data_IF_165966713037
#
_entry.id   IF_165966713037
#
_cell.length_a   1.000
_cell.length_b   1.000
_cell.length_c   1.000
_cell.angle_alpha   90.00
_cell.angle_beta   90.00
_cell.angle_gamma   90.00
#
_symmetry.space_group_name_H-M   'P 1'
#
loop_
_entity.id
_entity.type
_entity.pdbx_description
1 polymer ?
#
# COMPACT_ATOMS: atom_id res chain seq x y z
N UNK A 1 -20.46 -19.09 -2.04
CA UNK A 1 -19.80 -18.58 -0.89
C UNK A 1 -18.86 -16.84 -1.24
N UNK A 2 -19.57 -15.70 -0.24
CA UNK A 2 -19.18 -14.30 -0.84
C UNK A 2 -17.87 -14.04 -0.43
N UNK A 3 -16.54 -13.57 -1.04
CA UNK A 3 -15.20 -13.11 -0.38
C UNK A 3 -15.42 -12.16 0.42
N UNK A 4 -14.92 -12.37 1.46
CA UNK A 4 -14.64 -11.14 2.48
C UNK A 4 -12.77 -10.70 2.96
N UNK A 5 -12.77 -9.51 2.79
CA UNK A 5 -11.82 -8.80 3.14
C UNK A 5 -11.45 -9.58 4.81
N UNK A 6 -10.20 -9.95 5.49
CA UNK A 6 -9.65 -10.40 6.28
C UNK A 6 -8.76 -9.61 6.80
N UNK A 7 -8.45 -7.92 6.64
CA UNK A 7 -7.43 -7.14 7.09
C UNK A 7 -8.28 -6.77 8.07
N UNK A 8 -7.38 -6.26 9.09
CA UNK A 8 -7.56 -5.61 10.08
C UNK A 8 -9.00 -4.28 10.14
N UNK A 9 -10.22 -4.28 10.74
CA UNK A 9 -10.91 -3.24 10.43
C UNK A 9 -11.78 -3.21 9.65
N UNK A 10 -11.45 -4.26 8.11
CA UNK A 10 -12.04 -4.24 6.93
C UNK A 10 -13.46 -4.78 6.83
N UNK A 11 -14.14 -4.09 6.33
CA UNK A 11 -15.57 -4.49 6.05
C UNK A 11 -15.84 -4.66 4.65
N UNK A 12 -14.80 -4.41 3.87
CA UNK A 12 -15.27 -4.72 2.21
C UNK A 12 -15.48 -6.21 1.99
N UNK A 13 -16.80 -6.69 1.02
CA UNK A 13 -17.05 -7.93 1.06
C UNK A 13 -16.98 -7.55 -0.60
N UNK A 14 -17.14 -8.77 -1.32
CA UNK A 14 -17.04 -8.90 -3.07
C UNK A 14 -18.53 -8.56 -3.09
N UNK A 15 -18.28 -7.35 -3.96
CA UNK A 15 -19.95 -7.01 -4.60
C UNK A 15 -19.47 -5.93 -5.88
N UNK A 16 -20.40 -6.87 -7.29
CA UNK A 16 -20.17 -6.00 -8.32
C UNK A 16 -20.14 -4.65 -8.44
N UNK A 17 -20.99 -4.14 -7.89
CA UNK A 17 -20.72 -2.53 -8.01
C UNK A 17 -19.56 -2.12 -7.36
N UNK A 18 -18.92 -2.79 -6.67
CA UNK A 18 -17.41 -1.99 -6.16
C UNK A 18 -16.48 -2.54 -6.65
N UNK A 19 -15.41 -1.82 -7.36
CA UNK A 19 -14.40 -1.92 -8.34
C UNK A 19 -13.42 -2.14 -7.35
N UNK A 20 -13.29 -3.28 -6.91
CA UNK A 20 -12.26 -3.89 -5.49
C UNK A 20 -11.76 -5.26 -6.39
N UNK A 21 -10.09 -5.04 -6.37
CA UNK A 21 -10.04 -6.19 -6.37
C UNK A 21 -9.62 -6.92 -4.92
N UNK A 22 -9.48 -8.68 -5.37
CA UNK A 22 -9.83 -9.45 -4.02
C UNK A 22 -8.12 -10.67 -4.50
N UNK A 23 -7.40 -10.49 -3.56
CA UNK A 23 -5.94 -11.15 -3.81
C UNK A 23 -5.96 -12.10 -2.45
N UNK A 24 -5.51 -13.49 -3.11
CA UNK A 24 -5.52 -14.88 -2.33
C UNK A 24 -3.84 -14.49 -1.64
N UNK A 25 -3.56 -15.15 -0.69
CA UNK A 25 -2.53 -15.83 -0.50
C UNK A 25 -0.82 -16.08 -1.25
N UNK A 26 -0.30 -15.69 -1.30
CA UNK A 26 0.80 -15.95 -1.85
C UNK A 26 1.02 -17.66 -1.97
N UNK A 27 1.60 -18.36 -2.72
CA UNK A 27 2.11 -19.80 -2.64
C UNK A 27 3.83 -19.87 -1.75
N UNK A 28 3.97 -18.67 -1.73
CA UNK A 28 5.20 -18.41 -1.07
C UNK A 28 4.91 -18.10 0.56
N UNK A 29 5.72 -18.98 1.34
CA UNK A 29 5.81 -19.57 2.68
C UNK A 29 5.79 -17.95 3.43
N UNK A 30 7.22 -17.58 3.01
CA UNK A 30 8.01 -16.38 3.08
C UNK A 30 6.51 -15.25 3.59
N UNK A 31 6.66 -14.75 2.16
CA UNK A 31 5.59 -14.15 1.93
C UNK A 31 3.99 -14.28 2.85
N UNK A 32 3.58 -15.19 2.27
CA UNK A 32 2.76 -15.92 3.30
C UNK A 32 2.65 -15.06 5.11
N UNK A 33 3.93 -15.92 5.59
CA UNK A 33 3.93 -15.19 7.34
C UNK A 33 3.50 -13.44 7.51
N UNK A 34 4.08 -13.09 6.10
CA UNK A 34 4.14 -11.40 6.36
C UNK A 34 3.52 -10.65 6.51
N UNK A 35 2.43 -11.67 5.88
CA UNK A 35 0.83 -10.89 5.16
C UNK A 35 -0.02 -11.65 6.84
N UNK A 36 -0.08 -12.51 6.74
CA UNK A 36 0.16 -12.66 8.62
C UNK A 36 0.25 -11.99 9.93
N UNK A 37 1.44 -11.74 9.85
CA UNK A 37 2.07 -10.56 10.60
C UNK A 37 1.52 -9.33 10.49
N UNK A 38 1.57 -8.57 9.17
CA UNK A 38 0.95 -7.33 8.87
C UNK A 38 -0.61 -7.50 8.90
N UNK A 39 -1.23 -8.97 9.19
CA UNK A 39 -3.04 -8.33 9.77
C UNK A 39 -2.88 -8.12 11.09
N UNK A 40 -2.04 -8.64 12.01
CA UNK A 40 -1.62 -8.41 13.06
C UNK A 40 -3.11 -8.74 14.44
N UNK A 41 -3.93 -9.92 13.87
CA UNK A 41 -4.71 -10.35 14.17
C UNK A 41 -4.37 -12.06 15.25
N UNK A 42 -4.31 -11.66 16.49
CA UNK A 42 -4.16 -13.27 17.49
C UNK A 42 -5.18 -14.08 16.80
N UNK A 43 -4.65 -15.45 16.61
CA UNK A 43 -5.34 -16.54 16.67
C UNK A 43 -5.82 -16.70 15.26
N UNK A 44 -5.31 -16.34 14.09
CA UNK A 44 -6.01 -15.82 12.86
C UNK A 44 -5.34 -16.91 11.72
N UNK A 45 -6.06 -18.18 11.96
CA UNK A 45 -5.89 -18.99 10.90
C UNK A 45 -6.33 -18.58 9.57
N UNK A 46 -5.28 -18.61 7.93
CA UNK A 46 -5.65 -18.28 6.78
C UNK A 46 -6.50 -19.30 6.30
N UNK A 47 -7.28 -19.50 5.67
CA UNK A 47 -8.50 -20.68 5.15
C UNK A 47 -8.64 -20.26 3.76
N UNK A 48 -8.29 -21.29 2.51
CA UNK A 48 -8.64 -21.22 1.31
C UNK A 48 -9.50 -19.99 0.49
N UNK A 49 -10.47 -19.58 1.55
CA UNK A 49 -11.35 -18.56 1.00
C UNK A 49 -10.64 -16.93 2.37
N UNK A 50 -9.32 -16.81 2.49
CA UNK A 50 -9.14 -15.68 2.98
C UNK A 50 -8.25 -14.80 1.89
N UNK A 51 -9.14 -13.67 1.95
CA UNK A 51 -8.43 -12.78 0.78
C UNK A 51 -8.54 -11.18 1.05
N UNK A 52 -7.35 -10.89 0.82
CA UNK A 52 -7.27 -9.57 1.25
C UNK A 52 -7.53 -8.60 0.01
N UNK A 53 -8.22 -7.11 0.24
CA UNK A 53 -8.89 -6.36 -1.38
C UNK A 53 -7.64 -5.52 -1.49
N UNK A 54 -8.02 -5.22 -2.40
CA UNK A 54 -6.52 -4.46 -3.23
C UNK A 54 -6.01 -2.68 -2.21
N UNK A 55 -6.99 -2.21 -1.52
CA UNK A 55 -6.91 -1.17 -0.97
C UNK A 55 -5.72 -1.28 0.54
N UNK A 56 -5.74 -2.83 0.75
CA UNK A 56 -4.63 -2.71 1.80
C UNK A 56 -2.92 -2.61 0.71
N UNK A 57 -2.93 -2.85 -0.58
CA UNK A 57 -1.65 -2.93 -1.09
C UNK A 57 -1.72 -1.46 -2.00
N UNK A 58 -0.45 -0.69 -1.57
CA UNK A 58 0.19 0.25 -2.47
C UNK A 58 0.10 0.22 -4.66
N UNK A 59 -0.39 1.06 -5.15
CA UNK A 59 -0.29 0.92 -6.61
C UNK A 59 0.93 0.29 -7.38
N UNK A 60 2.06 0.47 -6.16
CA UNK A 60 3.39 0.11 -6.72
C UNK A 60 3.53 -0.72 -6.56
N UNK A 61 2.73 -1.66 -5.88
CA UNK A 61 3.15 -3.23 -5.59
C UNK A 61 2.42 -3.85 -6.33
N UNK A 62 1.32 -3.45 -7.62
CA UNK A 62 0.41 -4.16 -8.52
C UNK A 62 1.71 -3.94 -10.15
N UNK A 63 1.63 -5.57 -10.42
CA UNK A 63 2.30 -5.22 -11.94
C UNK A 63 1.82 -4.17 -12.53
N UNK A 64 2.45 -3.26 -13.48
CA UNK A 64 1.80 -2.23 -14.26
C UNK A 64 1.63 -3.13 -15.78
N UNK A 65 2.52 -4.19 -15.60
CA UNK A 65 2.66 -4.81 -17.27
C UNK A 65 1.57 -5.97 -17.92
N UNK A 66 0.32 -5.87 -17.07
CA UNK A 66 -0.67 -6.91 -17.24
C UNK A 66 -2.24 -6.34 -16.51
N UNK A 67 -3.53 -6.40 -18.01
CA UNK A 67 -4.63 -6.35 -17.57
C UNK A 67 -4.84 -6.59 -16.29
N UNK A 68 -4.71 -7.31 -15.62
CA UNK A 68 -5.23 -7.78 -14.13
C UNK A 68 -4.57 -7.30 -12.99
N UNK A 69 -4.99 -6.78 -12.15
CA UNK A 69 -4.56 -6.35 -11.14
C UNK A 69 -4.23 -7.44 -10.41
N UNK A 70 -2.84 -7.80 -10.45
CA UNK A 70 -1.82 -8.73 -10.13
C UNK A 70 -1.10 -8.46 -8.75
N UNK A 71 -0.37 -8.59 -7.95
CA UNK A 71 0.74 -8.07 -7.06
C UNK A 71 1.65 -8.56 -7.46
N UNK A 72 2.65 -8.14 -7.46
CA UNK A 72 4.17 -8.89 -7.24
C UNK A 72 4.40 -9.49 -6.37
N UNK A 73 5.29 -10.34 -6.38
CA UNK A 73 6.01 -12.01 -5.07
C UNK A 73 6.35 -11.13 -4.09
N UNK A 74 6.85 -9.69 -4.22
CA UNK A 74 7.22 -9.01 -3.07
C UNK A 74 6.06 -8.10 -2.25
N UNK A 75 5.43 -8.22 -3.34
CA UNK A 75 3.75 -7.71 -2.55
C UNK A 75 3.00 -8.10 -0.76
N UNK A 76 3.68 -6.74 0.24
CA UNK A 76 2.83 -7.35 1.11
C UNK A 76 2.19 -6.36 1.71
N UNK A 77 0.63 -6.26 2.24
CA UNK A 77 -0.27 -5.38 2.62
C UNK A 77 0.75 -4.58 3.49
N UNK A 78 0.17 -3.24 3.43
CA UNK A 78 1.16 -2.53 4.36
C UNK A 78 0.23 -0.86 4.50
N UNK A 79 -1.47 -0.67 3.53
CA UNK A 79 -1.90 -0.19 4.13
C UNK A 79 -3.33 -0.35 4.55
N UNK A 80 -3.16 -0.27 6.18
CA UNK A 80 -4.03 -0.67 7.54
C UNK A 80 -4.36 0.79 8.25
N UNK A 81 -5.32 1.24 8.58
CA UNK A 81 -6.09 2.12 9.41
C UNK A 81 -6.02 1.58 10.73
N UNK A 82 -4.18 1.38 11.04
CA UNK A 82 -4.07 1.25 12.75
C UNK A 82 -4.35 2.38 13.42
N UNK A 83 -4.55 2.49 14.66
CA UNK A 83 -4.62 4.04 15.06
C UNK A 83 -3.32 4.56 15.36
N UNK A 84 -3.43 6.16 15.73
CA UNK A 84 -2.26 6.38 15.22
C UNK A 84 -0.57 6.76 15.98
N UNK A 85 -0.94 5.90 17.08
CA UNK A 85 -0.08 5.18 18.20
C UNK A 85 0.75 3.83 17.63
N UNK A 86 0.76 3.21 16.44
CA UNK A 86 0.68 2.07 15.69
C UNK A 86 1.11 2.26 14.60
N UNK A 87 0.99 3.46 13.96
CA UNK A 87 1.56 3.93 12.51
C UNK A 87 3.02 3.91 12.80
N UNK A 88 3.61 3.02 12.79
CA UNK A 88 5.36 3.13 12.33
C UNK A 88 5.08 4.50 11.34
N UNK A 89 5.50 5.34 10.41
CA UNK A 89 5.96 6.59 9.82
C UNK A 89 6.33 6.00 8.72
N UNK A 90 5.97 5.53 7.32
CA UNK A 90 6.05 4.59 6.70
C UNK A 90 7.58 5.83 6.22
N UNK A 91 8.46 5.47 5.62
CA UNK A 91 9.81 6.14 4.66
C UNK A 91 8.76 6.75 3.74
N UNK A 92 8.79 8.35 4.16
CA UNK A 92 8.61 9.15 2.77
C UNK A 92 9.23 9.06 1.09
N UNK A 93 8.85 8.29 0.39
CA UNK A 93 9.02 8.46 -0.77
C UNK A 93 9.55 9.70 -1.10
N UNK A 94 11.47 10.12 -0.93
CA UNK A 94 11.52 11.59 -1.21
C UNK A 94 11.81 11.52 -2.84
N UNK A 95 10.27 12.43 -3.04
CA UNK A 95 10.27 12.84 -4.58
C UNK A 95 12.11 13.85 -4.50
N UNK A 96 12.99 13.23 -5.46
CA UNK A 96 14.02 14.14 -5.79
C UNK A 96 13.51 15.25 -6.42
N UNK A 97 13.92 16.55 -5.92
CA UNK A 97 13.16 18.09 -6.82
C UNK A 97 14.25 17.82 -8.06
N UNK A 98 14.00 17.14 -8.91
CA UNK A 98 14.16 17.83 -10.53
C UNK A 98 13.24 18.86 -11.26
N UNK A 99 13.50 19.76 -11.06
CA UNK A 99 12.51 20.65 -11.83
C UNK A 99 13.60 22.09 -11.78
N UNK A 100 14.37 22.28 -12.30
CA UNK A 100 14.99 23.80 -13.34
C UNK A 100 14.24 25.23 -13.04
N UNK A 101 14.36 26.00 -12.19
CA UNK A 101 14.36 27.10 -12.71
C UNK A 101 15.18 28.11 -11.89
N UNK A 102 15.89 27.98 -12.38
CA UNK A 102 16.96 29.36 -12.76
C UNK A 102 16.52 31.01 -12.92
N UNK A 103 15.83 31.00 -11.61
CA UNK A 103 15.54 32.77 -11.89
C UNK A 103 16.03 33.68 -10.90
N UNK A 104 17.72 34.42 -11.90
CA UNK A 104 17.91 35.20 -10.71
C UNK A 104 17.21 36.42 -10.85
N UNK A 105 17.29 36.83 -9.05
CA UNK A 105 16.81 38.27 -9.26
C UNK A 105 17.78 38.56 -7.70
N UNK A 106 18.50 39.34 -8.30
CA UNK A 106 19.66 39.78 -7.63
C UNK A 106 19.24 41.41 -7.88
N UNK A 107 18.59 41.69 -6.84
CA UNK A 107 18.52 43.32 -6.92
C UNK A 107 19.20 43.70 -6.36
N UNK A 108 20.01 44.75 -7.27
CA UNK A 108 20.81 45.56 -6.51
C UNK A 108 20.34 47.22 -6.33
N UNK A 109 20.83 46.86 -5.32
CA UNK A 109 21.09 48.41 -3.81
C UNK A 109 21.97 48.63 -3.80
N UNK A 110 22.39 50.05 -3.93
CA UNK A 110 23.91 50.43 -4.43
C UNK A 110 24.50 51.06 -2.78
N UNK A 111 25.75 50.73 -2.46
CA UNK A 111 26.04 51.34 -1.30
C UNK A 111 28.02 51.79 -1.71
N UNK A 112 28.06 52.83 -1.52
CA UNK A 112 29.69 53.65 -0.99
C UNK A 112 29.52 54.63 -1.77
N UNK A 113 29.53 55.69 -0.40
CA UNK A 113 30.44 56.24 0.28
C UNK A 113 30.31 57.88 -0.40
#
# INVERSE_FOLDING_TARGET
MVKSCVAFKCTNRYSKDKSISFHRFPADKNLKRQWIRAIRRENFNPTKDSVICGKHFKDDDFLRKVPTKVLKSDAIPSVFDFPAHLKVKSPKHRRTINSTSFTSKVTSIPISF
#
